data_IF_487748147624
#
_entry.id   IF_487748147624
#
_cell.length_a   1.000
_cell.length_b   1.000
_cell.length_c   1.000
_cell.angle_alpha   90.00
_cell.angle_beta   90.00
_cell.angle_gamma   90.00
#
_symmetry.space_group_name_H-M   'P 1'
#
loop_
_entity.id
_entity.type
_entity.pdbx_description
1 polymer ?
#
# COMPACT_ATOMS: atom_id res chain seq x y z
N UNK A 1 -9.68 1.18 12.41
CA UNK A 1 -10.15 2.47 12.17
C UNK A 1 -8.85 3.13 11.02
N UNK A 2 -9.51 3.18 9.51
CA UNK A 2 -8.30 3.62 8.24
C UNK A 2 -7.71 4.92 8.77
N UNK A 3 -6.65 5.16 8.65
CA UNK A 3 -6.04 6.55 9.51
C UNK A 3 -5.63 7.06 7.78
N UNK A 4 -6.35 7.33 7.60
CA UNK A 4 -6.33 8.56 6.70
C UNK A 4 -5.81 9.63 6.22
N UNK A 5 -5.67 10.28 7.14
CA UNK A 5 -5.03 11.59 7.72
C UNK A 5 -3.64 11.85 7.49
N UNK A 6 -3.00 11.31 6.62
CA UNK A 6 -1.41 11.25 6.15
C UNK A 6 -1.56 10.12 4.75
N UNK A 7 -1.33 10.81 3.25
CA UNK A 7 -1.91 9.99 2.28
C UNK A 7 0.01 9.50 2.38
N UNK A 8 -0.19 8.34 2.40
CA UNK A 8 0.69 7.34 3.05
C UNK A 8 1.32 6.96 1.28
N UNK A 9 2.50 7.04 0.92
CA UNK A 9 2.79 6.33 -0.70
C UNK A 9 1.60 4.97 -1.07
N UNK A 10 1.95 4.04 -0.16
CA UNK A 10 1.07 2.46 -0.65
C UNK A 10 -0.32 3.26 -0.74
N UNK A 11 -1.34 3.77 0.22
CA UNK A 11 -2.27 4.18 0.04
C UNK A 11 -3.00 4.80 -1.02
N UNK A 12 -1.37 5.81 -1.80
CA UNK A 12 -2.15 6.34 -2.98
C UNK A 12 -1.86 4.78 -4.39
N UNK A 13 -1.14 4.17 -4.25
CA UNK A 13 -1.26 3.18 -5.10
C UNK A 13 -2.10 1.89 -4.97
N UNK A 14 -3.14 2.11 -3.65
CA UNK A 14 -4.36 1.11 -3.86
C UNK A 14 -5.53 2.26 -4.31
N UNK A 15 -5.41 2.99 -4.10
CA UNK A 15 -6.77 4.05 -4.60
C UNK A 15 -6.11 4.06 -6.21
N UNK A 16 -5.68 4.26 -6.72
CA UNK A 16 -4.82 4.23 -8.48
C UNK A 16 -5.46 2.68 -8.49
N UNK A 17 -4.96 1.44 -8.22
CA UNK A 17 -5.12 0.49 -8.02
C UNK A 17 -6.76 0.26 -8.34
N UNK A 18 -7.60 0.70 -7.13
CA UNK A 18 -9.09 0.30 -7.11
C UNK A 18 -9.58 1.00 -8.33
N UNK A 19 -9.37 2.71 -9.10
CA UNK A 19 -9.98 3.00 -9.87
C UNK A 19 -9.66 2.40 -11.62
N UNK A 20 -8.46 1.48 -11.41
CA UNK A 20 -7.70 0.89 -12.85
C UNK A 20 -8.68 -0.14 -12.61
N UNK A 21 -9.35 -1.19 -11.59
CA UNK A 21 -9.92 -2.84 -11.54
C UNK A 21 -11.44 -2.00 -11.90
N UNK A 22 -12.02 -0.91 -11.17
CA UNK A 22 -13.11 -0.61 -11.60
C UNK A 22 -13.60 -0.42 -12.57
N UNK A 23 -12.68 0.86 -13.45
CA UNK A 23 -12.75 0.81 -14.54
C UNK A 23 -12.42 0.09 -15.65
N UNK A 24 -11.61 -0.79 -15.47
CA UNK A 24 -11.35 -1.48 -16.18
C UNK A 24 -12.88 -3.36 -16.29
N UNK A 25 -12.90 -3.44 -15.39
CA UNK A 25 -14.54 -4.02 -15.31
C UNK A 25 -15.48 -3.43 -15.96
N UNK A 26 -15.77 -2.26 -16.31
CA UNK A 26 -16.93 -1.31 -16.47
C UNK A 26 -16.71 -1.18 -18.10
N UNK A 27 -15.65 -1.25 -18.14
CA UNK A 27 -15.35 -1.25 -20.01
C UNK A 27 -14.77 -2.60 -20.76
N UNK A 28 -15.04 -3.88 -19.96
CA UNK A 28 -14.46 -5.12 -19.91
C UNK A 28 -12.94 -5.15 -20.87
N UNK A 29 -12.69 -4.66 -19.98
CA UNK A 29 -10.85 -4.44 -20.66
C UNK A 29 -9.95 -4.84 -19.64
N UNK A 30 -9.64 -6.53 -20.11
CA UNK A 30 -8.84 -7.44 -19.39
C UNK A 30 -7.08 -6.83 -19.00
N UNK A 31 -6.93 -5.84 -19.53
CA UNK A 31 -5.59 -5.16 -19.43
C UNK A 31 -5.37 -4.13 -18.40
N UNK A 32 -6.81 -3.22 -18.55
CA UNK A 32 -6.62 -2.40 -17.01
C UNK A 32 -6.92 -3.48 -16.16
N UNK A 33 -7.80 -4.10 -15.96
CA UNK A 33 -7.98 -4.57 -14.48
C UNK A 33 -6.53 -5.65 -14.13
N UNK A 34 -5.68 -5.97 -15.45
CA UNK A 34 -4.17 -6.32 -14.85
C UNK A 34 -3.16 -5.45 -13.95
N UNK A 35 -3.58 -4.03 -15.36
CA UNK A 35 -2.54 -3.12 -13.99
C UNK A 35 -3.47 -2.78 -12.92
N UNK A 36 -4.54 -2.67 -12.94
CA UNK A 36 -5.16 -2.52 -12.10
C UNK A 36 -4.53 -3.80 -10.63
N UNK A 37 -4.20 -4.82 -11.04
CA UNK A 37 -4.08 -5.70 -9.94
C UNK A 37 -2.38 -5.71 -9.46
N UNK A 38 -1.15 -5.32 -10.85
CA UNK A 38 -0.23 -5.63 -10.46
C UNK A 38 0.03 -4.13 -9.36
N UNK A 39 -1.11 -2.81 -9.67
CA UNK A 39 -0.54 -1.93 -8.51
C UNK A 39 -1.44 -2.09 -7.49
N UNK A 40 -2.22 -2.99 -7.40
CA UNK A 40 -3.00 -3.71 -5.59
C UNK A 40 -1.74 -4.48 -4.81
N UNK A 41 -0.56 -5.54 -6.20
CA UNK A 41 0.57 -6.13 -5.17
C UNK A 41 1.21 -5.26 -4.92
N UNK A 42 1.66 -4.45 -5.37
CA UNK A 42 2.72 -3.55 -5.34
C UNK A 42 2.12 -2.46 -4.08
N UNK A 43 1.47 -1.80 -4.26
CA UNK A 43 0.47 -1.36 -2.86
C UNK A 43 0.86 -1.75 -1.60
N UNK A 44 0.58 -2.91 -1.64
CA UNK A 44 0.21 -3.82 -0.59
C UNK A 44 1.71 -4.39 -0.44
N UNK A 45 2.81 -4.79 -1.14
CA UNK A 45 4.27 -5.05 -1.14
C UNK A 45 4.63 -3.95 -0.10
N UNK A 46 4.38 -2.38 -0.66
CA UNK A 46 4.89 -1.30 -0.03
C UNK A 46 4.32 -1.11 1.12
N UNK A 47 3.12 -1.55 1.31
CA UNK A 47 2.45 -0.99 2.85
C UNK A 47 2.77 -2.10 3.75
N UNK A 48 3.85 -3.37 3.55
CA UNK A 48 3.85 -3.98 4.35
C UNK A 48 5.43 -4.04 4.31
N UNK A 49 6.49 -3.65 3.62
CA UNK A 49 8.08 -2.71 3.75
C UNK A 49 8.30 -1.63 4.87
N UNK A 50 6.55 -0.78 4.74
CA UNK A 50 6.47 0.38 5.34
C UNK A 50 6.53 0.29 6.42
N UNK A 51 5.53 -0.77 6.95
CA UNK A 51 5.20 -1.02 8.30
C UNK A 51 6.53 -2.04 9.14
N UNK A 52 6.84 -2.52 8.16
CA UNK A 52 8.06 -3.54 8.88
C UNK A 52 9.27 -2.69 8.77
N UNK A 53 9.86 -1.61 7.74
CA UNK A 53 10.98 -0.78 8.38
C UNK A 53 10.15 0.35 9.84
N UNK A 54 9.43 0.73 9.45
CA UNK A 54 8.72 1.76 10.96
C UNK A 54 8.78 0.57 11.90
N UNK A 55 8.58 -0.57 12.37
CA UNK A 55 7.75 -0.80 13.37
C UNK A 55 9.84 -1.63 13.58
N UNK A 56 10.73 -1.42 12.58
CA UNK A 56 12.04 -2.00 12.92
C UNK A 56 12.51 -1.24 13.55
N UNK A 57 12.29 0.46 12.97
CA UNK A 57 13.05 1.65 13.70
C UNK A 57 12.38 1.79 15.73
N UNK A 58 11.48 1.42 15.62
CA UNK A 58 10.70 1.35 17.02
C UNK A 58 11.16 0.38 17.50
N UNK A 59 11.04 -1.21 17.60
CA UNK A 59 12.01 -1.46 18.25
C UNK A 59 13.71 -1.63 18.55
N UNK A 60 14.39 -0.95 17.58
CA UNK A 60 15.68 -0.48 17.85
C UNK A 60 15.95 0.68 18.66
N UNK A 61 14.82 1.53 18.66
CA UNK A 61 15.01 2.50 19.47
C UNK A 61 14.52 2.32 21.12
N UNK A 62 13.80 1.45 21.07
CA UNK A 62 13.35 0.67 22.46
C UNK A 62 14.70 0.09 23.27
N UNK A 63 15.47 -0.68 22.29
CA UNK A 63 16.45 -1.67 22.78
C UNK A 63 17.38 -0.35 22.78
N UNK A 64 17.77 0.73 22.91
CA UNK A 64 18.70 1.57 22.76
C UNK A 64 18.33 2.45 24.29
N UNK A 65 17.09 2.62 24.73
CA UNK A 65 16.52 3.15 25.97
C UNK A 65 16.39 2.34 27.25
N UNK A 66 16.57 1.04 27.02
CA UNK A 66 16.35 0.51 28.04
C UNK A 66 18.20 -0.13 28.42
N UNK A 67 18.35 0.10 29.77
CA UNK A 67 20.12 0.44 29.85
C UNK A 67 20.44 -1.01 30.14
#
# INVERSE_FOLDING_TARGET
>A
MLDIRSPNPPGIALIIAAVFMWWGFANNSLAAVTIGGVFAAVGVGLQVLYLRYRYGRTTNRRNKVEP
#
